data_IF_662997303000
#
_entry.id   IF_662997303000
#
_cell.length_a   1.000
_cell.length_b   1.000
_cell.length_c   1.000
_cell.angle_alpha   90.00
_cell.angle_beta   90.00
_cell.angle_gamma   90.00
#
_symmetry.space_group_name_H-M   'P 1'
#
loop_
_entity.id
_entity.type
_entity.pdbx_description
1 polymer ?
#
# COMPACT_ATOMS: atom_id res chain seq x y z
N UNK A 1 27.39 -77.32 46.35
CA UNK A 1 28.29 -76.51 46.36
C UNK A 1 27.97 -75.08 45.43
N UNK A 2 27.80 -74.25 46.45
CA UNK A 2 28.42 -72.69 46.67
C UNK A 2 29.14 -72.11 45.28
N UNK A 3 28.60 -70.72 44.77
CA UNK A 3 27.96 -69.48 45.18
C UNK A 3 27.35 -68.54 44.66
N UNK A 4 26.16 -68.28 44.85
CA UNK A 4 26.46 -66.36 45.00
C UNK A 4 26.68 -65.71 44.19
N UNK A 5 25.26 -64.93 43.54
CA UNK A 5 25.42 -63.40 43.34
C UNK A 5 24.14 -62.90 42.64
N UNK A 6 23.49 -61.89 42.53
CA UNK A 6 23.07 -61.28 43.67
C UNK A 6 21.94 -60.32 43.12
N UNK A 7 20.63 -59.95 44.13
CA UNK A 7 19.92 -59.04 43.73
C UNK A 7 20.10 -57.68 43.74
N UNK A 8 19.67 -56.89 42.64
CA UNK A 8 19.53 -55.49 42.58
C UNK A 8 18.44 -54.94 41.98
N UNK A 9 17.03 -54.56 42.48
CA UNK A 9 15.94 -54.16 41.89
C UNK A 9 16.26 -52.83 41.01
N UNK A 10 14.80 -52.18 40.48
CA UNK A 10 14.97 -51.26 39.63
C UNK A 10 15.14 -50.36 39.74
N UNK A 11 15.48 -48.83 40.25
CA UNK A 11 15.10 -47.30 40.08
C UNK A 11 14.90 -46.80 38.97
N UNK A 12 13.57 -46.46 38.82
CA UNK A 12 13.01 -46.10 37.63
C UNK A 12 13.57 -44.44 37.40
N UNK A 13 14.25 -43.90 36.81
CA UNK A 13 14.11 -42.38 36.77
C UNK A 13 13.16 -41.78 35.13
N UNK A 14 12.23 -41.43 35.62
CA UNK A 14 11.90 -40.34 34.91
C UNK A 14 12.17 -38.91 34.42
N UNK A 15 12.60 -39.71 33.02
CA UNK A 15 12.80 -37.96 32.56
C UNK A 15 12.00 -37.24 32.39
N UNK A 16 11.58 -36.59 33.04
CA UNK A 16 10.79 -35.19 32.66
C UNK A 16 11.79 -34.64 31.12
N UNK A 17 11.21 -34.56 30.02
CA UNK A 17 10.90 -33.78 28.78
C UNK A 17 11.02 -32.68 29.26
N UNK A 18 12.02 -31.51 29.25
CA UNK A 18 12.16 -29.72 29.08
C UNK A 18 11.71 -29.31 28.20
N UNK A 19 10.14 -28.92 28.34
CA UNK A 19 9.35 -28.50 27.13
C UNK A 19 10.25 -27.14 26.56
N UNK A 20 11.29 -26.75 25.82
CA UNK A 20 11.85 -25.88 24.98
C UNK A 20 10.61 -25.24 24.60
N UNK A 21 10.12 -24.19 25.70
CA UNK A 21 9.22 -23.14 25.07
C UNK A 21 10.16 -22.20 24.04
N UNK A 22 9.84 -22.67 22.40
CA UNK A 22 10.21 -21.84 21.61
C UNK A 22 10.09 -20.17 21.68
N UNK A 23 10.53 -19.39 22.48
CA UNK A 23 9.51 -18.28 22.69
C UNK A 23 9.72 -17.56 21.31
N UNK A 24 8.79 -17.10 19.92
CA UNK A 24 8.83 -16.55 19.15
C UNK A 24 8.88 -14.68 19.51
N UNK A 25 10.41 -14.24 19.59
CA UNK A 25 11.12 -12.90 19.60
C UNK A 25 9.91 -12.11 18.11
N UNK A 26 9.62 -11.99 18.59
CA UNK A 26 9.15 -10.85 17.61
C UNK A 26 10.07 -9.68 17.30
N UNK A 27 11.24 -9.65 16.64
CA UNK A 27 12.13 -8.39 16.49
C UNK A 27 11.49 -7.52 15.60
N UNK A 28 11.25 -6.04 16.99
CA UNK A 28 10.61 -4.85 16.36
C UNK A 28 11.65 -4.60 14.47
N UNK A 29 11.10 -4.44 13.78
CA UNK A 29 11.72 -4.20 12.39
C UNK A 29 11.50 -2.58 12.29
N UNK A 30 12.44 -1.93 12.92
CA UNK A 30 12.77 -0.31 12.70
C UNK A 30 14.15 0.12 12.36
N UNK A 31 14.64 -0.08 11.01
CA UNK A 31 15.58 0.66 10.46
C UNK A 31 15.16 2.39 10.30
N UNK A 32 15.92 2.80 11.00
CA UNK A 32 15.72 4.79 10.74
C UNK A 32 16.55 4.76 9.63
N UNK A 33 15.88 4.80 8.34
CA UNK A 33 16.59 5.84 7.17
C UNK A 33 17.03 7.14 7.51
N UNK A 34 18.05 7.07 7.35
CA UNK A 34 18.92 8.04 7.61
C UNK A 34 19.38 8.66 6.12
N UNK A 35 18.80 10.20 5.72
CA UNK A 35 19.38 10.41 4.48
C UNK A 35 17.71 10.74 3.54
N UNK A 36 17.15 10.21 3.93
CA UNK A 36 15.19 10.00 3.13
C UNK A 36 15.21 11.71 4.35
N UNK A 37 14.91 12.95 3.18
CA UNK A 37 14.20 14.26 3.89
C UNK A 37 12.94 13.49 4.41
N UNK A 38 12.32 14.03 5.64
CA UNK A 38 11.14 13.11 6.20
C UNK A 38 9.91 14.23 5.40
N UNK A 39 8.89 13.03 4.78
CA UNK A 39 8.12 13.13 3.80
C UNK A 39 8.96 13.48 2.40
N UNK A 40 9.25 12.24 2.26
CA UNK A 40 10.00 11.98 -0.06
C UNK A 40 9.12 11.12 -0.32
N UNK A 41 8.63 10.06 0.64
CA UNK A 41 7.69 9.50 -0.73
C UNK A 41 5.81 10.58 0.16
N UNK A 42 5.77 11.05 -0.20
CA UNK A 42 4.29 11.66 -0.67
C UNK A 42 3.92 10.73 -1.72
N UNK A 43 2.31 9.81 -1.08
CA UNK A 43 2.01 8.95 -1.97
C UNK A 43 2.10 9.37 -3.44
N UNK A 44 2.09 8.40 -4.27
CA UNK A 44 1.16 9.15 -5.80
C UNK A 44 0.38 9.31 -5.41
N UNK A 45 0.65 10.78 -6.41
CA UNK A 45 -0.68 12.11 -5.50
C UNK A 45 -2.09 11.53 -5.37
N UNK A 46 -2.63 11.39 -4.19
CA UNK A 46 -3.53 10.90 -3.72
C UNK A 46 -4.74 11.35 -3.98
N UNK A 47 -6.10 10.66 -4.14
CA UNK A 47 -7.37 10.92 -4.62
C UNK A 47 -7.93 12.71 -4.73
N UNK A 48 -7.60 13.42 -5.07
CA UNK A 48 -8.28 14.60 -4.65
C UNK A 48 -10.01 14.78 -5.77
N UNK A 49 -10.70 13.91 -4.69
CA UNK A 49 -12.05 14.10 -5.04
C UNK A 49 -12.41 15.24 -4.33
N UNK A 50 -12.99 16.58 -5.68
CA UNK A 50 -13.47 18.12 -5.18
C UNK A 50 -14.96 17.86 -5.32
N UNK A 51 -15.67 18.57 -4.21
CA UNK A 51 -17.42 18.58 -4.04
C UNK A 51 -17.61 19.68 -3.27
N UNK A 52 -18.32 20.44 -4.58
CA UNK A 52 -18.73 22.08 -4.37
C UNK A 52 -20.14 21.93 -3.51
N UNK A 53 -20.31 22.22 -2.48
CA UNK A 53 -21.14 22.44 -1.55
C UNK A 53 -21.75 24.00 -1.76
N UNK A 54 -23.02 23.67 -1.47
CA UNK A 54 -24.05 24.87 -1.03
C UNK A 54 -24.52 24.53 0.61
N UNK A 55 -24.99 25.75 1.22
CA UNK A 55 -25.03 25.49 2.56
C UNK A 55 -26.33 26.87 2.55
N UNK A 56 -27.33 26.27 3.12
CA UNK A 56 -28.45 27.16 3.12
C UNK A 56 -28.74 27.04 4.48
N UNK A 57 -29.93 27.33 4.99
CA UNK A 57 -30.85 27.50 6.36
C UNK A 57 -31.55 26.93 5.90
N UNK A 58 -32.61 27.14 4.74
CA UNK A 58 -33.89 26.60 4.41
C UNK A 58 -33.46 25.13 4.00
N UNK A 59 -32.43 24.68 2.84
CA UNK A 59 -32.49 23.60 2.11
C UNK A 59 -30.97 22.61 2.54
N UNK A 60 -30.80 22.72 3.65
CA UNK A 60 -29.63 22.27 4.41
C UNK A 60 -28.06 22.40 3.56
N UNK A 61 -27.46 21.76 3.12
CA UNK A 61 -26.46 21.61 2.96
C UNK A 61 -26.40 20.64 1.44
N UNK A 62 -25.99 20.48 0.87
CA UNK A 62 -25.95 19.85 -0.81
C UNK A 62 -24.27 20.12 -1.19
N UNK A 63 -23.88 18.72 -1.72
CA UNK A 63 -22.58 18.90 -2.24
C UNK A 63 -23.04 17.86 -3.29
N UNK A 64 -22.22 18.41 -4.78
CA UNK A 64 -22.32 17.58 -5.59
C UNK A 64 -20.77 17.19 -6.30
N UNK A 65 -20.54 16.21 -7.04
CA UNK A 65 -19.05 16.30 -7.83
C UNK A 65 -18.44 17.29 -8.56
N UNK A 66 -17.56 17.76 -8.37
CA UNK A 66 -17.16 19.47 -8.77
C UNK A 66 -16.47 19.02 -10.57
N UNK A 67 -16.89 19.54 -11.29
CA UNK A 67 -16.54 19.08 -12.43
C UNK A 67 -15.31 19.14 -12.87
N UNK A 68 -14.87 18.46 -14.10
CA UNK A 68 -13.47 18.64 -14.05
C UNK A 68 -12.56 19.57 -14.76
N UNK A 69 -12.52 20.93 -13.69
CA UNK A 69 -12.62 22.15 -14.11
C UNK A 69 -11.23 22.96 -13.10
N UNK A 70 -11.34 22.35 -11.80
CA UNK A 70 -10.15 22.76 -10.58
C UNK A 70 -8.71 23.05 -11.60
N UNK A 71 -8.55 23.84 -12.40
CA UNK A 71 -7.34 24.11 -12.99
C UNK A 71 -6.26 24.45 -11.51
N UNK A 72 -4.62 23.86 -11.26
CA UNK A 72 -3.96 24.82 -10.10
C UNK A 72 -3.14 23.46 -9.36
N UNK A 73 -3.76 22.39 -9.07
CA UNK A 73 -3.60 21.23 -8.13
C UNK A 73 -2.34 20.68 -8.59
N UNK A 74 -0.98 20.92 -8.20
CA UNK A 74 0.32 19.57 -8.47
C UNK A 74 -0.18 18.67 -7.25
N UNK A 75 -0.84 17.91 -8.04
CA UNK A 75 -0.98 16.30 -7.91
C UNK A 75 -2.22 16.06 -8.34
N UNK A 76 -1.90 15.75 -9.44
CA UNK A 76 -3.15 14.99 -10.08
C UNK A 76 -3.16 13.43 -10.29
N UNK A 77 -4.39 13.06 -9.60
CA UNK A 77 -4.57 11.55 -9.98
C UNK A 77 -5.31 11.63 -11.45
N UNK A 78 -4.57 10.93 -11.98
CA UNK A 78 -4.60 10.02 -13.11
C UNK A 78 -5.54 8.78 -12.79
N UNK A 79 -6.69 8.76 -12.45
CA UNK A 79 -7.42 8.02 -12.34
C UNK A 79 -9.06 8.25 -13.37
N UNK A 80 -8.25 8.27 -14.65
CA UNK A 80 -9.52 7.81 -15.33
C UNK A 80 -10.19 6.18 -14.93
N UNK A 81 -10.88 5.96 -14.11
CA UNK A 81 -11.82 5.11 -14.15
C UNK A 81 -13.05 5.87 -14.88
N UNK A 82 -13.81 5.34 -15.55
CA UNK A 82 -15.01 6.00 -15.79
C UNK A 82 -16.35 6.13 -14.96
N UNK A 83 -16.85 7.70 -15.11
CA UNK A 83 -17.93 8.42 -14.71
C UNK A 83 -18.24 7.90 -13.33
N UNK A 84 -17.63 7.48 -12.33
CA UNK A 84 -17.67 7.50 -10.90
C UNK A 84 -16.89 8.07 -10.02
N UNK A 85 -17.54 8.76 -8.83
CA UNK A 85 -16.69 9.02 -7.56
C UNK A 85 -15.75 8.17 -6.47
N UNK A 86 -14.84 8.32 -6.45
CA UNK A 86 -13.68 7.58 -5.55
C UNK A 86 -13.62 7.26 -3.95
N UNK A 87 -14.67 8.78 -3.59
CA UNK A 87 -14.79 8.43 -2.11
C UNK A 87 -16.24 9.17 -2.37
N UNK A 88 -17.46 8.99 -1.39
CA UNK A 88 -18.38 10.41 -1.35
C UNK A 88 -18.31 11.05 0.20
N UNK A 89 -18.96 12.38 -0.22
CA UNK A 89 -19.26 13.12 1.11
C UNK A 89 -20.31 12.82 1.61
N UNK A 90 -21.35 12.74 2.41
CA UNK A 90 -22.73 12.90 2.94
C UNK A 90 -22.52 13.51 4.53
N UNK A 91 -23.57 14.83 4.36
CA UNK A 91 -24.34 15.64 5.42
C UNK A 91 -25.60 15.16 5.68
N UNK A 92 -25.62 15.45 7.24
CA UNK A 92 -26.86 15.01 8.03
C UNK A 92 -26.99 15.94 8.92
N UNK A 93 -27.74 15.84 9.71
CA UNK A 93 -28.22 16.31 11.39
C UNK A 93 -27.99 17.69 10.97
N UNK A 94 -28.25 18.26 10.20
CA UNK A 94 -28.26 19.95 9.93
C UNK A 94 -29.05 20.75 10.93
N UNK A 95 -27.98 21.50 12.14
CA UNK A 95 -28.96 22.78 12.61
C UNK A 95 -28.05 23.90 12.42
N UNK A 96 -29.25 24.95 12.75
CA UNK A 96 -28.67 26.18 12.83
C UNK A 96 -29.01 27.08 14.28
N UNK A 97 -28.15 27.29 15.13
CA UNK A 97 -28.35 28.51 15.88
C UNK A 97 -28.24 29.98 15.32
N UNK A 98 -29.05 30.88 15.90
CA UNK A 98 -29.16 32.36 15.46
C UNK A 98 -28.77 33.16 16.31
N UNK A 99 -28.38 32.47 17.53
CA UNK A 99 -27.99 33.26 18.50
C UNK A 99 -26.09 33.29 18.65
N UNK A 100 -25.80 31.76 17.97
CA UNK A 100 -24.38 31.96 18.30
C UNK A 100 -24.07 32.17 17.01
N UNK A 101 -24.79 32.43 15.79
CA UNK A 101 -24.52 32.01 14.36
C UNK A 101 -23.64 31.20 13.76
N UNK A 102 -23.97 29.64 14.87
CA UNK A 102 -23.31 28.56 14.38
C UNK A 102 -24.09 27.49 12.90
N UNK A 103 -23.65 27.44 11.95
CA UNK A 103 -24.40 26.42 11.54
C UNK A 103 -23.65 25.18 11.49
N UNK A 104 -24.45 24.02 12.39
CA UNK A 104 -23.55 22.47 12.45
C UNK A 104 -24.34 21.71 11.54
N UNK A 105 -23.63 20.45 11.32
CA UNK A 105 -24.05 19.84 10.46
C UNK A 105 -23.01 18.16 10.46
N UNK A 106 -23.72 17.02 10.59
CA UNK A 106 -23.05 15.69 10.73
C UNK A 106 -22.01 15.60 9.19
N UNK A 107 -21.01 14.62 9.33
CA UNK A 107 -20.38 14.55 7.98
C UNK A 107 -19.80 13.40 7.86
N UNK A 108 -19.85 12.10 7.11
CA UNK A 108 -19.45 11.04 7.20
C UNK A 108 -18.76 10.95 5.88
N UNK A 109 -17.41 10.08 5.62
CA UNK A 109 -16.85 9.78 4.17
C UNK A 109 -17.38 8.47 4.07
N UNK A 110 -17.59 7.92 3.01
CA UNK A 110 -17.43 6.54 2.29
C UNK A 110 -16.23 6.03 1.30
N UNK A 111 -16.35 4.96 1.64
CA UNK A 111 -14.86 4.60 0.74
C UNK A 111 -15.72 3.93 -0.67
N UNK A 112 -15.75 3.97 -1.68
CA UNK A 112 -15.79 3.64 -3.45
C UNK A 112 -15.30 2.66 -4.18
N UNK A 113 -13.79 2.91 -3.73
CA UNK A 113 -12.39 1.94 -3.70
C UNK A 113 -13.03 0.57 -3.63
N UNK A 114 -11.79 -0.47 -4.53
CA UNK A 114 -11.33 -1.63 -4.27
C UNK A 114 -10.61 -1.69 -3.26
N UNK A 115 -9.84 -0.59 -2.93
CA UNK A 115 -8.73 -0.40 -1.85
C UNK A 115 -9.14 -0.02 -1.06
N UNK A 116 -8.98 -0.20 0.06
CA UNK A 116 -8.72 0.11 1.70
C UNK A 116 -8.49 1.65 1.59
N UNK A 117 -9.09 2.67 2.37
CA UNK A 117 -8.01 4.30 1.74
C UNK A 117 -8.14 4.30 4.06
N UNK A 118 -7.49 5.66 4.64
CA UNK A 118 -7.14 5.81 5.70
C UNK A 118 -5.54 4.98 6.00
N UNK A 119 -5.28 4.50 5.17
CA UNK A 119 -3.58 3.05 5.25
C UNK A 119 -3.41 2.73 3.91
N UNK A 120 -2.26 2.48 3.98
CA UNK A 120 -1.32 2.50 3.14
C UNK A 120 -1.14 0.97 2.74
N UNK A 121 -1.25 0.07 3.75
CA UNK A 121 -1.08 -1.32 3.79
C UNK A 121 -2.30 -2.44 4.05
N UNK A 122 -3.21 -1.57 4.40
CA UNK A 122 -4.92 -2.36 5.04
C UNK A 122 -4.96 -2.91 6.11
N UNK A 123 -3.62 -2.90 7.14
CA UNK A 123 -3.33 -2.97 8.64
C UNK A 123 -3.23 -1.87 9.46
N UNK A 124 -2.04 -1.02 9.10
CA UNK A 124 -1.94 0.56 9.92
C UNK A 124 -2.70 1.41 9.38
N UNK A 125 -3.20 1.53 10.40
CA UNK A 125 -3.83 3.37 10.15
C UNK A 125 -3.29 4.40 10.07
N UNK A 126 -3.32 4.98 8.89
CA UNK A 126 -2.39 6.48 8.65
C UNK A 126 -2.79 7.04 9.70
N UNK A 127 -1.67 7.94 10.55
CA UNK A 127 -1.78 8.72 11.24
C UNK A 127 -2.37 9.94 11.45
N UNK A 128 -2.33 10.44 10.00
CA UNK A 128 -2.95 11.26 9.59
C UNK A 128 -4.53 11.95 9.47
N UNK A 129 -4.81 10.42 9.23
CA UNK A 129 -6.48 9.84 8.71
C UNK A 129 -6.81 10.26 7.50
N UNK A 130 -8.29 9.83 6.89
CA UNK A 130 -8.87 10.60 5.85
C UNK A 130 -8.73 12.10 6.21
N UNK A 131 -8.04 12.84 4.92
CA UNK A 131 -8.33 14.70 5.61
C UNK A 131 -9.74 15.04 5.10
N UNK A 132 -10.34 15.61 5.31
CA UNK A 132 -11.66 16.73 4.31
C UNK A 132 -11.44 17.53 4.56
N UNK A 133 -10.79 18.25 3.57
CA UNK A 133 -10.31 19.85 3.84
C UNK A 133 -11.14 21.08 2.83
N UNK A 134 -11.10 22.19 3.37
CA UNK A 134 -12.02 23.50 2.41
C UNK A 134 -10.76 23.87 1.37
N UNK A 135 -10.68 23.36 0.33
CA UNK A 135 -10.05 23.97 -0.89
C UNK A 135 -9.98 25.35 -1.06
N UNK A 136 -11.64 25.91 -1.22
CA UNK A 136 -12.34 27.44 -1.04
C UNK A 136 -13.31 27.74 -0.35
N UNK A 137 -13.37 28.23 0.46
CA UNK A 137 -15.04 28.61 1.11
C UNK A 137 -14.56 28.26 2.25
N UNK A 138 -15.59 28.39 3.32
CA UNK A 138 -16.88 28.94 3.18
C UNK A 138 -16.87 30.52 2.89
N UNK A 139 -17.27 30.59 1.54
CA UNK A 139 -17.72 31.82 1.19
C UNK A 139 -19.57 32.38 1.05
N UNK A 140 -19.90 33.46 1.95
CA UNK A 140 -21.13 34.03 1.64
C UNK A 140 -21.46 34.24 -0.19
N UNK A 141 -22.27 33.60 -0.67
CA UNK A 141 -22.75 34.03 -2.17
C UNK A 141 -24.31 34.17 -2.36
N UNK A 142 -24.90 34.13 -0.89
CA UNK A 142 -26.31 35.51 -1.07
C UNK A 142 -26.30 35.86 0.31
N UNK A 143 -26.84 37.40 0.15
CA UNK A 143 -27.47 38.02 1.53
C UNK A 143 -25.75 38.96 2.05
N UNK A 144 -25.30 38.79 2.71
CA UNK A 144 -23.75 39.80 3.43
C UNK A 144 -23.07 39.03 4.47
N UNK A 145 -21.95 39.92 5.05
CA UNK A 145 -21.45 39.11 6.45
C UNK A 145 -20.32 37.79 5.90
N UNK A 146 -19.54 37.55 7.02
CA UNK A 146 -17.86 36.81 6.18
C UNK A 146 -18.27 35.14 7.23
N UNK A 147 -18.48 34.10 5.95
CA UNK A 147 -18.45 32.99 6.40
C UNK A 147 -17.18 32.07 7.05
N UNK A 148 -16.67 31.22 7.45
CA UNK A 148 -15.39 30.88 8.39
C UNK A 148 -15.93 29.22 8.86
N UNK A 149 -14.97 28.09 8.66
CA UNK A 149 -14.98 27.02 9.41
C UNK A 149 -14.87 27.27 10.82
N UNK A 150 -15.54 26.75 11.92
CA UNK A 150 -15.41 27.55 13.45
C UNK A 150 -14.89 26.30 14.05
N UNK A 151 -14.73 24.88 14.47
CA UNK A 151 -14.23 23.90 14.36
C UNK A 151 -13.31 22.66 14.04
N UNK A 152 -12.65 23.50 12.83
CA UNK A 152 -11.67 22.41 11.99
C UNK A 152 -10.61 21.78 13.16
N UNK A 153 -10.33 20.96 12.53
CA UNK A 153 -9.19 19.84 13.27
C UNK A 153 -7.47 20.93 14.19
N UNK A 154 -7.46 21.18 12.25
CA UNK A 154 -6.35 21.93 12.30
C UNK A 154 -6.45 22.73 10.78
N UNK A 155 -5.08 23.38 10.32
CA UNK A 155 -4.96 23.45 9.21
C UNK A 155 -3.68 22.99 8.84
N UNK A 156 -3.62 22.93 7.36
CA UNK A 156 -2.49 21.77 6.70
C UNK A 156 -2.23 23.09 5.42
N UNK A 157 -1.21 22.41 4.56
CA UNK A 157 -0.67 22.69 3.24
C UNK A 157 -0.89 21.86 2.00
N UNK A 158 -2.27 21.56 1.84
CA UNK A 158 -2.45 21.16 0.91
C UNK A 158 -2.71 21.07 -0.34
N UNK A 159 -3.81 21.80 -1.17
CA UNK A 159 -3.13 23.03 -2.53
C UNK A 159 -2.74 24.14 -2.41
N UNK A 160 -2.91 24.62 -1.11
CA UNK A 160 -2.33 25.82 -0.72
C UNK A 160 -2.32 26.04 0.69
N UNK A 161 -1.22 26.53 1.55
CA UNK A 161 -1.06 26.62 2.82
C UNK A 161 -2.08 27.51 3.58
N UNK A 162 -2.21 26.73 4.70
CA UNK A 162 -3.27 27.29 5.83
C UNK A 162 -4.85 27.00 5.61
N UNK A 163 -5.69 25.55 4.55
CA UNK A 163 -6.45 25.14 4.64
C UNK A 163 -6.65 24.22 5.41
N UNK A 164 -8.32 24.45 6.14
CA UNK A 164 -8.84 23.80 7.53
C UNK A 164 -9.15 22.67 7.06
N UNK A 165 -9.07 21.96 7.72
CA UNK A 165 -9.72 19.97 7.50
C UNK A 165 -10.57 19.53 8.77
N UNK A 166 -10.86 18.52 8.34
CA UNK A 166 -11.38 17.28 9.38
C UNK A 166 -11.12 16.09 9.12
N UNK A 167 -9.89 15.05 10.36
CA UNK A 167 -9.70 14.47 9.98
C UNK A 167 -10.66 13.07 10.15
N UNK A 168 -10.68 11.88 9.49
CA UNK A 168 -11.12 10.59 10.31
C UNK A 168 -10.08 9.70 10.16
N UNK A 169 -10.28 9.56 11.90
CA UNK A 169 -8.49 8.25 11.87
C UNK A 169 -9.27 7.02 11.72
N UNK A 170 -9.61 6.46 10.50
CA UNK A 170 -10.46 5.05 10.84
C UNK A 170 -10.07 4.37 9.28
N UNK A 171 -9.73 2.87 9.24
CA UNK A 171 -9.41 2.47 8.08
C UNK A 171 -10.86 2.35 7.36
N UNK A 172 -10.73 2.43 5.89
CA UNK A 172 -12.50 2.05 5.64
C UNK A 172 -11.91 1.37 4.48
N UNK A 173 -12.33 0.01 4.42
CA UNK A 173 -12.69 -0.69 3.02
C UNK A 173 -13.46 -0.65 2.42
N UNK A 174 -13.37 -1.31 1.18
CA UNK A 174 -14.14 -1.24 0.24
C UNK A 174 -15.99 -0.97 0.63
N UNK A 175 -16.70 0.47 0.30
CA UNK A 175 -18.29 0.62 0.58
C UNK A 175 -18.67 0.57 2.21
N UNK A 176 -17.58 0.78 2.74
CA UNK A 176 -17.49 1.24 4.51
C UNK A 176 -17.55 2.82 4.62
N UNK A 177 -18.11 3.01 5.66
CA UNK A 177 -18.75 4.55 5.50
C UNK A 177 -18.06 5.53 7.63
N UNK A 178 -17.42 5.69 7.32
CA UNK A 178 -16.72 6.74 8.69
C UNK A 178 -17.88 6.57 9.68
N UNK A 179 -17.33 6.65 10.98
CA UNK A 179 -18.67 7.13 12.01
C UNK A 179 -18.44 9.13 11.77
N UNK A 180 -19.23 9.57 11.93
CA UNK A 180 -19.88 11.13 11.69
C UNK A 180 -18.92 12.07 12.31
N UNK A 181 -18.61 13.12 11.40
CA UNK A 181 -18.30 14.18 12.38
C UNK A 181 -19.05 15.22 12.11
N UNK A 182 -19.65 16.07 13.39
CA UNK A 182 -19.79 17.34 13.66
C UNK A 182 -19.15 18.42 13.09
N UNK A 183 -19.48 19.10 12.23
CA UNK A 183 -18.64 20.27 11.47
C UNK A 183 -19.44 21.18 11.40
N UNK A 184 -18.82 22.46 12.16
CA UNK A 184 -19.32 23.92 12.81
C UNK A 184 -18.63 25.11 11.66
N UNK A 185 -19.62 25.49 11.01
CA UNK A 185 -19.29 26.80 10.35
C UNK A 185 -19.92 28.23 11.07
N UNK A 186 -19.09 29.39 11.27
CA UNK A 186 -19.45 30.34 10.88
C UNK A 186 -20.79 30.62 10.48
N UNK A 187 -21.46 31.00 10.44
CA UNK A 187 -22.38 31.79 9.24
C UNK A 187 -23.80 32.42 10.00
N UNK A 188 -23.04 33.94 8.97
CA UNK A 188 -23.78 35.26 9.85
C UNK A 188 -25.55 35.25 9.23
N UNK A 189 -26.05 35.71 10.48
CA UNK A 189 -27.53 35.65 10.25
C UNK A 189 -28.14 36.60 8.63
N UNK A 190 -27.09 37.58 8.88
CA UNK A 190 -27.25 38.18 7.44
C UNK A 190 -26.80 37.13 5.75
N UNK A 191 -26.34 36.25 6.28
CA UNK A 191 -26.28 35.01 5.13
C UNK A 191 -27.67 34.51 4.81
N UNK A 192 -27.97 34.46 3.37
CA UNK A 192 -28.64 33.73 2.90
C UNK A 192 -27.88 32.07 2.53
N UNK A 193 -26.97 32.57 1.62
CA UNK A 193 -26.25 31.22 1.42
C UNK A 193 -24.86 31.27 1.12
N UNK A 194 -24.20 29.90 1.51
CA UNK A 194 -22.83 29.85 1.39
C UNK A 194 -22.28 28.87 0.88
N UNK A 195 -21.63 28.99 -0.21
CA UNK A 195 -20.29 28.01 -1.25
C UNK A 195 -19.11 27.24 -0.39
N UNK A 196 -18.72 26.19 -0.86
CA UNK A 196 -17.50 26.35 -0.25
C UNK A 196 -16.93 24.73 -1.59
N UNK A 197 -16.09 24.28 -1.52
CA UNK A 197 -15.25 23.52 -2.16
C UNK A 197 -14.67 22.49 -1.17
N UNK A 198 -14.79 21.46 -1.54
CA UNK A 198 -13.84 20.14 -0.15
C UNK A 198 -13.12 19.31 -1.22
N UNK A 199 -12.29 18.56 -0.74
CA UNK A 199 -11.57 17.82 -1.20
C UNK A 199 -11.06 16.74 -0.14
N UNK A 200 -10.67 15.04 -0.87
CA UNK A 200 -10.24 14.14 0.14
C UNK A 200 -8.76 14.31 -0.08
N UNK A 201 -7.73 14.41 0.91
CA UNK A 201 -6.59 13.76 0.94
C UNK A 201 -6.45 11.97 2.19
N UNK A 202 -6.03 11.60 1.22
CA UNK A 202 -6.28 10.29 2.23
C UNK A 202 -4.66 9.17 1.33
N UNK A 203 -4.24 8.06 2.60
CA UNK A 203 -3.52 7.37 1.81
C UNK A 203 -4.44 5.98 1.43
N UNK A 204 -4.12 5.36 0.59
CA UNK A 204 -4.63 4.17 -0.06
C UNK A 204 -4.02 2.97 -0.46
N UNK A 205 -4.50 2.15 -0.19
CA UNK A 205 -3.56 0.93 -0.07
C UNK A 205 -3.22 0.05 -1.26
N UNK A 206 -2.11 0.39 -1.10
CA UNK A 206 -0.88 -0.68 -1.89
C UNK A 206 -1.66 -1.87 -2.55
N UNK A 207 -2.33 -2.56 -3.27
CA UNK A 207 -2.32 -3.75 -3.92
C UNK A 207 -1.57 -4.22 -4.57
N UNK A 208 -0.48 -4.34 -4.62
CA UNK A 208 1.30 -4.62 -5.02
C UNK A 208 1.00 -6.48 -4.34
N UNK A 209 1.64 -7.17 -4.89
CA UNK A 209 1.85 -8.93 -4.93
C UNK A 209 2.87 -8.74 -5.66
N UNK A 210 4.09 -9.70 -4.93
CA UNK A 210 5.31 -10.26 -5.70
C UNK A 210 4.65 -11.12 -6.00
N UNK A 211 4.65 -11.56 -7.35
CA UNK A 211 4.06 -11.92 -8.59
C UNK A 211 4.50 -13.75 -8.88
N UNK A 212 6.14 -13.51 -9.57
CA UNK A 212 7.17 -14.37 -10.16
C UNK A 212 8.13 -13.94 -9.66
N UNK A 213 8.84 -14.69 -9.51
CA UNK A 213 10.92 -15.01 -9.22
C UNK A 213 11.42 -15.72 -9.82
N UNK A 214 12.57 -15.38 -10.13
CA UNK A 214 13.42 -16.04 -10.77
C UNK A 214 14.83 -16.03 -9.22
N UNK A 215 15.50 -16.84 -9.29
CA UNK A 215 16.71 -16.77 -8.33
C UNK A 215 17.29 -17.31 -8.69
N UNK A 216 17.67 -18.63 -9.23
CA UNK A 216 18.56 -18.93 -10.22
C UNK A 216 18.28 -19.07 -11.68
N UNK A 217 18.83 -18.23 -12.61
CA UNK A 217 18.77 -18.26 -13.91
C UNK A 217 19.21 -18.57 -14.76
N UNK A 218 20.55 -19.58 -14.34
CA UNK A 218 21.20 -20.77 -15.03
C UNK A 218 21.20 -21.06 -15.76
N UNK A 219 21.85 -22.59 -16.48
CA UNK A 219 22.17 -22.63 -17.86
C UNK A 219 23.47 -21.35 -18.31
N UNK A 220 23.50 -20.59 -19.11
CA UNK A 220 24.52 -19.53 -19.65
C UNK A 220 24.64 -18.64 -18.56
N UNK A 221 23.68 -18.10 -18.19
CA UNK A 221 23.18 -16.50 -17.75
C UNK A 221 24.02 -16.72 -16.04
N UNK A 222 24.58 -15.96 -15.59
CA UNK A 222 25.13 -15.97 -13.80
C UNK A 222 23.98 -15.29 -13.29
N UNK A 223 24.21 -15.65 -12.16
CA UNK A 223 23.24 -14.97 -11.12
C UNK A 223 22.93 -13.44 -11.22
N UNK A 224 24.56 -13.17 -11.08
CA UNK A 224 24.74 -11.63 -10.94
C UNK A 224 24.57 -10.61 -12.38
N UNK A 225 23.82 -11.41 -13.20
CA UNK A 225 22.65 -10.57 -14.47
C UNK A 225 21.49 -11.20 -14.76
N UNK A 226 21.03 -12.03 -14.26
CA UNK A 226 20.42 -12.82 -14.97
C UNK A 226 18.79 -12.89 -13.33
N UNK A 227 19.09 -12.55 -12.55
CA UNK A 227 18.04 -12.29 -11.24
C UNK A 227 16.89 -11.64 -11.37
N UNK A 228 15.59 -11.71 -11.24
CA UNK A 228 14.69 -11.28 -11.19
C UNK A 228 13.52 -11.47 -10.37
N UNK A 229 12.24 -10.61 -10.20
CA UNK A 229 11.00 -10.75 -9.44
C UNK A 229 9.83 -9.86 -9.89
N UNK A 230 8.91 -10.04 -9.94
CA UNK A 230 7.80 -9.15 -10.62
C UNK A 230 6.75 -9.33 -9.70
N UNK A 231 6.65 -7.42 -9.74
CA UNK A 231 4.49 -7.28 -9.12
C UNK A 231 3.92 -7.10 -10.00
N UNK A 232 2.49 -7.87 -9.42
CA UNK A 232 1.17 -7.61 -10.35
C UNK A 232 0.44 -6.41 -8.89
N UNK A 233 -0.13 -6.08 -10.12
CA UNK A 233 -0.71 -4.87 -9.36
C UNK A 233 -2.49 -5.35 -9.38
N UNK A 234 -2.95 -6.21 -8.14
CA UNK A 234 -4.42 -6.48 -7.98
C UNK A 234 -5.25 -5.51 -7.58
N UNK A 235 -4.59 -4.15 -7.99
CA UNK A 235 -5.68 -3.01 -7.61
C UNK A 235 -6.37 -2.43 -8.89
N UNK A 236 -7.33 -1.27 -8.75
CA UNK A 236 -8.07 -1.00 -9.68
C UNK A 236 -7.45 0.41 -10.03
N UNK A 237 -6.36 1.03 -9.27
CA UNK A 237 -5.66 2.31 -9.83
C UNK A 237 -4.17 1.89 -9.96
N UNK A 238 -3.76 2.74 -10.74
CA UNK A 238 -2.13 2.46 -11.05
C UNK A 238 -1.16 2.63 -10.22
N UNK A 239 -0.31 2.37 -9.54
CA UNK A 239 0.63 2.33 -8.65
C UNK A 239 1.95 2.65 -9.75
N UNK A 240 2.50 3.64 -9.49
CA UNK A 240 4.13 4.05 -9.93
C UNK A 240 5.13 3.23 -8.42
N UNK A 241 5.87 3.05 -8.67
CA UNK A 241 6.89 2.27 -8.15
C UNK A 241 7.61 3.07 -7.34
N UNK A 242 8.42 4.38 -8.21
CA UNK A 242 9.18 5.37 -7.50
C UNK A 242 9.33 5.89 -6.48
N UNK A 243 10.05 6.10 -5.46
CA UNK A 243 10.11 6.32 -4.24
C UNK A 243 9.59 4.87 -3.11
N UNK A 244 9.07 3.77 -3.76
CA UNK A 244 9.12 3.03 -2.97
C UNK A 244 10.36 2.48 -2.51
N UNK A 245 10.60 1.61 -1.53
CA UNK A 245 11.65 0.43 -1.35
C UNK A 245 11.51 -0.65 -1.94
N UNK A 246 12.91 -1.59 -2.20
CA UNK A 246 12.95 -2.91 -2.33
C UNK A 246 14.19 -3.16 -1.34
N UNK A 247 13.90 -4.66 -0.95
CA UNK A 247 15.09 -5.29 0.50
C UNK A 247 15.07 -6.71 -0.62
N UNK A 248 16.29 -7.61 -0.22
CA UNK A 248 16.36 -8.52 0.27
C UNK A 248 16.76 -8.78 1.54
N UNK A 249 16.86 -10.06 2.01
CA UNK A 249 17.03 -10.48 3.23
C UNK A 249 17.31 -11.57 3.70
N UNK A 250 18.59 -12.02 3.68
CA UNK A 250 18.98 -12.98 4.15
C UNK A 250 18.95 -13.13 5.71
N UNK A 251 18.65 -14.21 6.30
CA UNK A 251 18.23 -14.94 7.69
C UNK A 251 19.31 -14.47 8.54
N UNK A 252 20.52 -13.62 8.30
CA UNK A 252 21.60 -13.38 9.13
C UNK A 252 22.43 -11.81 8.87
N UNK A 253 21.72 -11.27 7.95
CA UNK A 253 22.52 -9.90 7.35
C UNK A 253 21.83 -9.06 6.51
N UNK A 254 21.16 -7.47 7.56
CA UNK A 254 20.50 -6.70 6.91
C UNK A 254 21.25 -6.02 5.30
N UNK A 255 20.35 -6.39 4.32
CA UNK A 255 21.02 -5.17 3.28
C UNK A 255 20.49 -4.45 3.49
N UNK A 256 20.65 -3.22 2.90
CA UNK A 256 20.04 -1.66 3.09
C UNK A 256 18.99 -2.07 1.83
N UNK A 257 17.87 -1.04 2.09
CA UNK A 257 16.40 -0.62 1.21
C UNK A 257 17.44 0.06 0.07
N UNK A 258 17.18 -0.53 -1.08
CA UNK A 258 16.99 0.16 -2.58
C UNK A 258 16.13 1.06 -2.93
N UNK A 259 16.25 1.93 -2.67
CA UNK A 259 14.84 3.09 -3.33
C UNK A 259 14.81 2.95 -5.04
N UNK A 260 13.97 2.68 -5.55
CA UNK A 260 12.97 2.65 -6.64
C UNK A 260 12.88 4.23 -7.66
N UNK A 261 14.26 4.49 -7.91
CA UNK A 261 14.66 5.88 -8.85
C UNK A 261 13.82 6.80 -9.47
N UNK A 262 13.65 5.91 -10.43
CA UNK A 262 12.34 6.00 -11.26
C UNK A 262 11.14 5.70 -11.80
N UNK A 263 10.22 6.54 -12.50
CA UNK A 263 8.98 5.95 -12.53
C UNK A 263 8.97 5.00 -12.98
N UNK A 264 7.90 3.90 -12.49
CA UNK A 264 7.35 2.47 -13.11
C UNK A 264 6.26 2.45 -12.85
N UNK A 265 5.16 2.61 -13.87
CA UNK A 265 3.91 2.72 -13.53
C UNK A 265 3.38 1.42 -13.94
N UNK A 266 2.57 0.60 -12.76
CA UNK A 266 2.18 -0.78 -13.09
C UNK A 266 0.48 -0.89 -13.22
N UNK A 267 0.05 -0.07 -14.23
CA UNK A 267 -1.33 -0.09 -14.77
C UNK A 267 -2.17 -1.32 -14.02
N UNK A 268 -3.58 -1.01 -13.11
CA UNK A 268 -4.54 -2.37 -13.18
C UNK A 268 -4.77 -3.56 -13.96
N UNK A 269 -4.23 -4.35 -12.97
CA UNK A 269 -4.04 -5.73 -13.30
C UNK A 269 -2.77 -5.85 -14.20
N UNK A 270 -2.08 -5.05 -14.23
CA UNK A 270 -0.60 -4.85 -14.92
C UNK A 270 0.36 -5.86 -13.76
N UNK A 271 1.61 -5.78 -14.98
CA UNK A 271 2.63 -6.46 -14.19
C UNK A 271 3.94 -5.67 -14.51
N UNK A 272 5.06 -5.42 -13.26
CA UNK A 272 6.68 -5.00 -13.70
C UNK A 272 7.65 -5.78 -13.19
N UNK A 273 8.40 -5.99 -14.15
CA UNK A 273 9.77 -6.50 -13.48
C UNK A 273 10.81 -6.06 -13.37
N UNK A 274 11.44 -6.35 -12.06
CA UNK A 274 12.27 -6.24 -11.25
C UNK A 274 13.77 -6.44 -11.43
N UNK A 275 14.53 -6.59 -12.17
CA UNK A 275 16.12 -7.06 -12.43
C UNK A 275 17.18 -6.64 -12.17
N UNK A 276 18.41 -7.71 -11.95
CA UNK A 276 19.73 -7.05 -12.09
C UNK A 276 20.26 -6.14 -12.85
N UNK A 277 19.64 -6.20 -14.59
CA UNK A 277 20.18 -5.72 -15.60
C UNK A 277 18.77 -5.81 -16.35
N UNK A 278 18.95 -4.79 -17.28
CA UNK A 278 18.15 -4.82 -18.38
C UNK A 278 18.74 -4.74 -19.47
N UNK A 279 19.70 -5.32 -19.77
CA UNK A 279 20.39 -5.52 -21.26
C UNK A 279 20.08 -6.71 -21.15
N UNK A 280 19.24 -7.00 -22.34
CA UNK A 280 18.29 -8.45 -22.81
C UNK A 280 19.47 -9.47 -23.77
N UNK A 281 20.41 -9.02 -23.61
CA UNK A 281 21.95 -9.65 -24.51
C UNK A 281 22.41 -10.37 -23.02
N UNK A 282 22.13 -10.39 -21.72
CA UNK A 282 23.30 -11.06 -20.78
C UNK A 282 22.37 -11.21 -19.57
N UNK A 283 20.96 -10.78 -19.38
CA UNK A 283 19.86 -11.11 -18.38
C UNK A 283 18.92 -12.41 -18.64
N UNK A 284 19.16 -13.28 -19.74
CA UNK A 284 18.72 -14.07 -20.49
C UNK A 284 17.46 -13.58 -21.34
N UNK A 285 17.27 -12.59 -21.72
CA UNK A 285 16.18 -12.08 -22.85
C UNK A 285 15.18 -11.15 -22.00
N UNK A 286 15.19 -11.19 -20.78
CA UNK A 286 14.38 -10.56 -20.01
C UNK A 286 13.88 -9.31 -19.90
N UNK A 287 12.87 -8.64 -20.26
CA UNK A 287 12.25 -7.26 -19.85
C UNK A 287 12.30 -6.60 -18.83
N UNK A 288 13.34 -6.31 -18.04
CA UNK A 288 13.58 -6.04 -16.55
C UNK A 288 12.35 -4.10 -17.10
N UNK A 289 11.53 -3.71 -16.33
CA UNK A 289 11.20 -2.35 -16.21
C UNK A 289 12.02 -1.45 -15.21
N UNK A 290 12.25 -2.03 -14.33
CA UNK A 290 13.69 -1.53 -13.60
C UNK A 290 14.94 -2.15 -12.99
N UNK A 291 16.02 -1.88 -13.41
CA UNK A 291 17.72 -2.46 -12.75
C UNK A 291 17.66 -1.92 -11.92
N UNK A 292 17.81 -3.26 -10.50
CA UNK A 292 18.17 -2.54 -9.34
C UNK A 292 19.78 -2.84 -9.21
N UNK A 293 20.59 -3.50 -10.27
CA UNK A 293 22.09 -3.68 -10.86
C UNK A 293 22.27 -4.74 -9.15
N UNK A 294 23.46 -4.27 -8.69
CA UNK A 294 24.01 -5.29 -7.48
C UNK A 294 22.82 -4.80 -6.05
N UNK A 295 22.19 -4.14 -6.02
CA UNK A 295 21.10 -3.62 -4.54
C UNK A 295 20.85 -5.06 -3.97
N UNK A 296 20.29 -5.73 -4.82
CA UNK A 296 19.66 -7.28 -4.34
C UNK A 296 20.38 -8.66 -4.95
N UNK A 297 20.67 -9.50 -4.42
CA UNK A 297 21.08 -10.77 -5.10
C UNK A 297 20.27 -11.74 -4.25
N UNK A 298 19.47 -12.54 -4.77
CA UNK A 298 18.60 -13.00 -4.58
C UNK A 298 19.54 -14.67 -4.37
N UNK A 299 19.88 -14.89 -2.89
CA UNK A 299 20.58 -16.23 -2.89
C UNK A 299 19.45 -17.40 -2.89
N UNK A 300 20.61 -18.66 -3.68
CA UNK A 300 19.47 -19.89 -4.16
C UNK A 300 19.18 -20.81 -3.79
N UNK A 301 18.93 -20.35 -1.59
CA UNK A 301 18.70 -21.42 -0.86
C UNK A 301 17.59 -20.23 0.19
N UNK A 302 18.28 -19.62 0.97
CA UNK A 302 17.31 -18.89 2.16
C UNK A 302 17.23 -17.40 1.59
N UNK A 303 16.56 -16.83 1.22
CA UNK A 303 15.97 -15.16 0.87
C UNK A 303 14.74 -15.09 1.34
N UNK A 304 14.28 -13.77 1.37
CA UNK A 304 12.93 -12.95 1.46
C UNK A 304 13.45 -11.78 0.28
N UNK A 305 12.15 -11.52 -0.44
CA UNK A 305 12.12 -10.33 -1.37
C UNK A 305 10.76 -9.32 -0.65
N UNK A 306 11.09 -8.36 -0.53
CA UNK A 306 10.15 -7.49 0.38
C UNK A 306 9.83 -6.03 -0.57
N UNK A 307 8.72 -5.54 -0.80
CA UNK A 307 8.51 -4.25 -1.35
C UNK A 307 7.85 -3.33 -0.35
N UNK A 308 7.82 -2.45 0.01
CA UNK A 308 7.72 -1.43 0.91
C UNK A 308 7.11 0.24 0.45
N UNK A 309 6.68 0.67 1.67
CA UNK A 309 6.72 2.47 1.45
C UNK A 309 7.99 2.74 2.14
N UNK A 310 8.22 3.87 2.72
CA UNK A 310 9.26 4.57 3.33
C UNK A 310 7.87 5.71 4.11
N UNK A 311 7.96 5.61 5.57
CA UNK A 311 6.92 6.02 6.47
C UNK A 311 7.49 6.52 7.29
N UNK A 312 7.78 8.10 7.55
CA UNK A 312 8.80 8.69 8.35
C UNK A 312 10.15 8.21 8.37
N UNK A 313 10.27 7.92 9.33
CA UNK A 313 11.65 6.97 9.40
C UNK A 313 11.69 5.63 9.15
N UNK A 314 10.78 4.99 9.21
CA UNK A 314 10.55 3.41 9.10
C UNK A 314 9.72 3.28 7.89
N UNK A 315 9.92 1.73 7.15
CA UNK A 315 9.47 1.33 5.91
C UNK A 315 8.31 0.47 6.75
N UNK A 316 6.49 0.83 6.04
CA UNK A 316 5.77 -0.05 5.72
C UNK A 316 5.74 -1.02 4.47
N UNK A 317 5.78 -2.65 4.87
CA UNK A 317 5.82 -3.65 4.19
C UNK A 317 4.29 -3.03 3.20
N UNK A 318 4.87 -3.69 1.73
CA UNK A 318 3.31 -3.55 0.95
C UNK A 318 3.30 -4.60 0.76
N UNK A 319 4.53 -5.71 0.22
CA UNK A 319 4.37 -6.77 0.66
C UNK A 319 5.60 -7.37 0.91
N UNK A 320 5.65 -9.17 1.10
CA UNK A 320 7.19 -9.75 0.99
C UNK A 320 6.72 -11.37 1.23
N UNK A 321 7.43 -11.37 0.33
CA UNK A 321 7.50 -13.42 -0.14
C UNK A 321 9.00 -14.34 0.65
N UNK A 322 9.19 -15.31 0.86
CA UNK A 322 10.43 -15.41 1.55
C UNK A 322 10.61 -17.04 1.36
N UNK A 323 11.69 -17.55 0.94
CA UNK A 323 12.05 -18.86 0.78
C UNK A 323 13.13 -19.49 1.47
N UNK A 324 13.26 -20.52 1.80
CA UNK A 324 13.89 -21.35 2.17
C UNK A 324 14.81 -22.58 1.80
N UNK A 325 14.21 -23.02 0.75
CA UNK A 325 14.37 -24.15 0.08
C UNK A 325 15.12 -24.09 -1.26
N UNK A 326 16.47 -24.58 -2.06
CA UNK A 326 16.83 -24.57 -2.99
C UNK A 326 16.02 -25.46 -4.04
N UNK A 327 16.26 -26.11 -3.39
CA UNK A 327 15.25 -27.93 -4.35
C UNK A 327 14.03 -26.99 -5.07
N UNK A 328 13.29 -26.40 -4.29
CA UNK A 328 11.85 -25.83 -4.43
C UNK A 328 11.81 -24.60 -5.55
N UNK A 329 12.82 -23.47 -4.24
CA UNK A 329 12.39 -22.27 -5.41
C UNK A 329 13.83 -21.30 -5.81
N UNK A 330 14.92 -22.30 -6.27
CA UNK A 330 15.68 -22.11 -7.28
C UNK A 330 16.25 -23.36 -8.19
N UNK A 331 15.43 -23.66 -9.04
CA UNK A 331 15.60 -24.67 -9.76
C UNK A 331 16.73 -23.89 -10.90
N UNK A 332 17.51 -24.15 -11.84
CA UNK A 332 17.91 -23.66 -12.21
C UNK A 332 17.16 -23.10 -13.66
N UNK A 333 17.17 -22.29 -13.98
CA UNK A 333 16.58 -21.38 -15.47
C UNK A 333 15.04 -21.82 -15.26
N UNK A 334 14.23 -21.55 -13.91
CA UNK A 334 12.59 -22.30 -13.63
C UNK A 334 12.57 -21.58 -12.89
N UNK A 335 11.62 -20.19 -13.11
CA UNK A 335 10.80 -18.92 -12.15
C UNK A 335 10.18 -19.74 -11.37
N UNK A 336 9.63 -19.68 -10.44
CA UNK A 336 8.77 -19.95 -9.28
C UNK A 336 7.29 -18.36 -9.55
N UNK A 337 6.13 -18.89 -9.70
CA UNK A 337 5.22 -18.36 -10.24
C UNK A 337 4.03 -18.36 -9.16
N UNK A 338 3.42 -16.84 -8.44
CA UNK A 338 2.20 -17.39 -8.08
C UNK A 338 1.37 -17.79 -8.33
N UNK A 339 0.36 -18.75 -7.50
CA UNK A 339 -0.95 -19.46 -8.50
C UNK A 339 -2.24 -18.44 -8.86
N UNK A 340 -2.26 -18.11 -7.27
CA UNK A 340 -3.23 -17.20 -7.22
C UNK A 340 -3.50 -15.41 -6.42
N UNK A 341 -3.05 -14.33 -6.69
CA UNK A 341 -2.70 -13.69 -5.84
C UNK A 341 -3.54 -12.77 -5.16
N UNK A 342 -4.99 -13.59 -4.66
CA UNK A 342 -5.51 -13.19 -3.82
C UNK A 342 -5.58 -14.22 -2.82
N UNK A 343 -4.69 -15.07 -2.60
CA UNK A 343 -4.32 -15.95 -1.46
C UNK A 343 -2.95 -15.68 -0.80
N UNK A 344 -2.84 -16.01 0.46
CA UNK A 344 -1.12 -15.79 0.53
C UNK A 344 -0.14 -16.10 0.08
N UNK A 345 0.74 -14.96 -0.50
CA UNK A 345 1.66 -15.09 -1.09
C UNK A 345 3.16 -14.84 -0.34
N UNK A 346 3.38 -14.78 1.26
CA UNK A 346 4.35 -14.96 1.96
C UNK A 346 5.55 -16.09 1.76
N UNK A 347 5.11 -17.48 1.79
CA UNK A 347 5.82 -18.53 1.54
C UNK A 347 5.68 -19.04 0.01
N UNK A 348 7.36 -18.42 -0.72
CA UNK A 348 7.28 -19.33 -2.35
C UNK A 348 7.50 -20.65 -2.27
N UNK A 349 7.89 -21.26 -0.95
CA UNK A 349 7.90 -22.48 -1.23
C UNK A 349 6.73 -23.39 -1.09
N UNK A 350 5.41 -22.51 -0.87
CA UNK A 350 4.18 -22.91 -0.19
C UNK A 350 3.31 -23.28 -1.12
N UNK A 351 2.31 -23.61 -0.66
CA UNK A 351 1.06 -24.28 -2.02
C UNK A 351 0.72 -23.54 -2.95
N UNK A 352 0.77 -21.92 -2.67
CA UNK A 352 0.07 -21.28 -3.42
C UNK A 352 1.01 -20.93 -4.44
N UNK A 353 2.42 -21.24 -4.73
CA UNK A 353 3.55 -21.05 -5.33
C UNK A 353 3.81 -22.82 -6.50
N UNK A 354 4.07 -22.21 -7.63
CA UNK A 354 4.33 -23.45 -8.61
C UNK A 354 5.60 -23.31 -9.64
N UNK A 355 6.16 -24.15 -10.17
CA UNK A 355 7.41 -23.97 -11.31
C UNK A 355 6.63 -23.37 -12.31
N UNK A 356 7.30 -22.37 -12.98
CA UNK A 356 6.43 -21.63 -14.67
C UNK A 356 6.50 -23.08 -15.16
N UNK A 357 5.13 -23.43 -16.36
CA UNK A 357 5.42 -24.56 -16.94
C UNK A 357 6.46 -24.51 -17.63
N UNK A 358 6.52 -25.92 -18.19
CA UNK A 358 7.26 -26.29 -19.67
C UNK A 358 7.01 -25.77 -20.56
N UNK A 359 5.86 -25.10 -21.39
CA UNK A 359 5.79 -24.60 -22.20
C UNK A 359 5.77 -23.00 -22.14
N UNK A 360 6.25 -22.37 -20.95
CA UNK A 360 5.87 -20.88 -20.42
C UNK A 360 7.74 -20.63 -20.95
N UNK A 361 8.08 -20.42 -22.20
CA UNK A 361 9.45 -20.32 -22.31
C UNK A 361 9.66 -18.65 -22.87
N UNK A 362 10.77 -18.26 -22.02
CA UNK A 362 11.24 -16.86 -22.06
C UNK A 362 12.51 -16.69 -22.92
N UNK A 363 12.95 -15.86 -23.24
CA UNK A 363 14.38 -15.52 -24.27
C UNK A 363 15.29 -16.81 -24.70
N UNK A 364 16.39 -17.01 -24.42
CA UNK A 364 17.04 -18.36 -25.32
C UNK A 364 16.44 -19.79 -24.17
N UNK A 365 15.68 -19.63 -23.86
CA UNK A 365 15.30 -20.82 -22.88
C UNK A 365 14.34 -20.92 -21.49
N UNK A 366 14.36 -19.65 -20.48
CA UNK A 366 14.43 -19.69 -19.55
C UNK A 366 12.82 -19.76 -19.25
N UNK A 367 12.13 -20.53 -18.52
CA UNK A 367 10.98 -20.82 -17.99
C UNK A 367 10.61 -20.15 -16.96
N UNK A 368 9.25 -19.32 -17.38
CA UNK A 368 8.65 -18.07 -16.17
C UNK A 368 7.68 -17.04 -17.71
N UNK A 369 7.07 -16.32 -17.24
CA UNK A 369 6.10 -15.53 -17.77
C UNK A 369 6.37 -13.53 -17.44
N UNK A 370 7.56 -13.72 -17.78
CA UNK A 370 7.99 -12.14 -17.12
C UNK A 370 6.75 -11.00 -18.36
N UNK A 371 6.32 -10.07 -17.64
CA UNK A 371 5.47 -9.27 -18.19
C UNK A 371 3.79 -10.01 -18.38
N UNK A 372 3.11 -11.09 -17.67
CA UNK A 372 2.18 -11.43 -18.70
C UNK A 372 1.79 -12.49 -17.47
N UNK A 373 0.20 -12.91 -17.36
CA UNK A 373 0.39 -14.10 -16.71
C UNK A 373 0.53 -15.42 -16.07
N UNK A 374 0.64 -15.73 -15.45
CA UNK A 374 1.61 -16.86 -14.60
C UNK A 374 0.65 -17.62 -15.35
N UNK A 375 1.77 -19.05 -15.53
CA UNK A 375 1.14 -20.09 -16.23
C UNK A 375 0.79 -20.62 -15.22
N UNK A 376 1.02 -21.06 -13.82
CA UNK A 376 0.57 -21.66 -12.79
C UNK A 376 -0.85 -21.20 -12.56
N UNK A 377 -1.06 -19.67 -12.79
CA UNK A 377 -2.55 -19.34 -12.20
C UNK A 377 -3.83 -20.38 -12.22
N UNK A 378 -4.31 -20.00 -11.16
CA UNK A 378 -5.52 -20.63 -10.75
C UNK A 378 -6.50 -19.22 -9.95
N UNK A 379 -7.88 -18.67 -11.21
CA UNK A 379 -8.56 -18.07 -10.04
C UNK A 379 -9.21 -18.21 -8.75
#
# INVERSE_FOLDING_TARGET
MSRINGMASRAARVLVPVLAAAAMAACGDEQKLTGVEGRTARPPAGALQAFDCQASRTDGVTCRPAGAGAGGASAVILGQGGNGSTVRVTSSNIVYDSVSEIFSFDVTVKNVLNEAIGTPDGVVPDPQGIQVFFNSGPTVTGGTGTASVANADGTGTFTAANQPFFAYYEILEKDEVSAPRTWRLNYPNTATNVSFTVLVETDVQYLLVINEVLTNPGGTIADTNGEWFEVYNAGTLAVNLQNLVIADSAAAGRRPYHVIASSVSVAPGGYAVLGISADTLINGGVKVDYAYGSALSLANSLDAIKIARVYGTDTLTVDRAAYLSAAISAQNGISRELINPALDNSNIDGANWADASVSAIYGPGGRGTPKAQNSAFVP
#
